data_IF_258006295343
#
_entry.id   IF_258006295343
#
_cell.length_a   1.000
_cell.length_b   1.000
_cell.length_c   1.000
_cell.angle_alpha   90.00
_cell.angle_beta   90.00
_cell.angle_gamma   90.00
#
_symmetry.space_group_name_H-M   'P 1'
#
loop_
_entity.id
_entity.type
_entity.pdbx_description
1 polymer ?
#
# COMPACT_ATOMS: atom_id res chain seq x y z
N UNK A 1 35.20 38.98 23.73
CA UNK A 1 34.06 38.54 22.73
C UNK A 1 34.52 37.07 22.48
N UNK A 2 35.46 36.69 22.32
CA UNK A 2 36.07 35.38 21.25
C UNK A 2 35.76 34.44 21.75
N UNK A 3 35.62 34.07 22.93
CA UNK A 3 34.88 32.58 24.29
C UNK A 3 33.21 32.49 23.74
N UNK A 4 33.22 34.00 23.89
CA UNK A 4 31.54 33.79 23.47
C UNK A 4 31.44 33.75 21.61
N UNK A 5 31.58 34.12 20.99
CA UNK A 5 31.65 33.56 19.91
C UNK A 5 31.97 32.33 19.40
N UNK A 6 32.78 31.85 20.43
CA UNK A 6 32.93 30.16 20.12
C UNK A 6 32.11 29.35 20.77
N UNK A 7 31.62 29.48 21.84
CA UNK A 7 30.43 28.99 22.31
C UNK A 7 29.37 29.11 21.72
N UNK A 8 28.85 30.35 20.42
CA UNK A 8 27.97 30.08 19.89
C UNK A 8 28.02 29.49 18.53
N UNK A 9 29.07 28.95 17.83
CA UNK A 9 29.82 28.49 17.01
C UNK A 9 29.39 26.88 17.12
N UNK A 10 29.82 26.63 18.82
CA UNK A 10 29.57 24.79 18.92
C UNK A 10 28.26 24.63 19.34
N UNK A 11 27.29 25.91 19.70
CA UNK A 11 26.01 25.45 20.23
C UNK A 11 25.52 25.19 18.41
N UNK A 12 25.51 26.40 17.45
CA UNK A 12 25.38 26.09 16.31
C UNK A 12 25.44 24.30 15.53
N UNK A 13 26.81 24.45 15.48
CA UNK A 13 27.04 23.13 15.32
C UNK A 13 26.80 21.89 15.98
N UNK A 14 26.23 21.69 17.00
CA UNK A 14 25.53 20.57 17.92
C UNK A 14 24.13 20.55 17.26
N UNK A 15 23.49 21.73 17.32
CA UNK A 15 22.20 21.79 16.77
C UNK A 15 21.78 21.19 15.25
N UNK A 16 22.74 21.98 14.52
CA UNK A 16 22.98 21.40 13.08
C UNK A 16 22.66 20.10 12.60
N UNK A 17 24.11 19.00 13.73
CA UNK A 17 24.32 17.92 13.60
C UNK A 17 22.59 17.09 14.49
N UNK A 18 22.17 17.23 15.22
CA UNK A 18 20.87 17.23 16.01
C UNK A 18 19.80 17.16 15.25
N UNK A 19 19.55 18.66 14.11
CA UNK A 19 18.67 18.72 13.34
C UNK A 19 18.94 17.58 11.79
N UNK A 20 20.03 17.43 11.29
CA UNK A 20 20.34 16.16 10.39
C UNK A 20 19.91 14.66 10.55
N UNK A 21 20.45 14.39 12.15
CA UNK A 21 19.59 13.09 12.72
C UNK A 21 18.42 13.40 12.95
N UNK A 22 17.61 14.10 13.37
CA UNK A 22 16.13 13.99 13.38
C UNK A 22 15.80 14.05 11.61
N UNK A 23 16.49 14.68 11.04
CA UNK A 23 15.56 14.08 9.12
C UNK A 23 15.87 13.00 8.67
N UNK A 24 17.03 12.31 9.65
CA UNK A 24 17.55 10.74 8.93
C UNK A 24 16.48 10.05 9.69
N UNK A 25 16.28 10.02 11.04
CA UNK A 25 14.99 9.09 11.91
C UNK A 25 13.84 9.48 11.07
N UNK A 26 13.34 10.08 11.05
CA UNK A 26 11.94 10.65 10.61
C UNK A 26 11.95 9.95 8.87
N UNK A 27 13.04 10.03 8.03
CA UNK A 27 13.21 9.67 6.77
C UNK A 27 12.84 8.04 6.70
N UNK A 28 13.65 7.70 7.70
CA UNK A 28 14.19 6.14 7.62
C UNK A 28 12.16 5.48 7.94
N UNK A 29 12.04 6.13 9.46
CA UNK A 29 10.36 5.70 9.82
C UNK A 29 9.22 6.05 8.12
N UNK A 30 9.51 6.78 7.65
CA UNK A 30 8.84 7.43 6.17
C UNK A 30 8.86 5.87 5.47
N UNK A 31 10.40 5.49 5.09
CA UNK A 31 10.80 4.03 4.11
C UNK A 31 10.25 2.90 5.10
N UNK A 32 10.00 2.79 6.53
CA UNK A 32 9.79 1.32 6.63
C UNK A 32 8.17 1.22 6.32
N UNK A 33 7.35 2.53 6.66
CA UNK A 33 5.78 3.13 6.41
C UNK A 33 5.72 2.51 4.99
N UNK A 34 6.45 2.76 4.21
CA UNK A 34 6.34 2.84 2.60
C UNK A 34 6.75 1.55 2.29
N UNK A 35 7.39 0.59 2.74
CA UNK A 35 8.04 -0.59 2.95
C UNK A 35 6.40 -2.10 3.34
N UNK A 36 6.20 -1.06 3.80
CA UNK A 36 4.65 -1.57 4.80
C UNK A 36 3.55 -1.85 3.98
N UNK A 37 3.60 -0.23 3.20
CA UNK A 37 2.56 -0.26 2.27
C UNK A 37 2.77 -1.03 1.31
N UNK A 38 3.94 -0.53 0.62
CA UNK A 38 3.90 -1.71 -0.65
C UNK A 38 3.38 -3.10 -0.44
N UNK A 39 3.88 -3.84 0.67
CA UNK A 39 4.17 -5.26 0.93
C UNK A 39 2.20 -5.86 1.02
N UNK A 40 1.90 -4.48 1.99
CA UNK A 40 0.07 -4.57 2.48
C UNK A 40 -0.63 -4.30 0.89
N UNK A 41 -0.26 -3.34 -0.12
CA UNK A 41 -0.83 -3.45 -1.66
C UNK A 41 -0.63 -4.69 -2.46
N UNK A 42 0.79 -5.15 -2.42
CA UNK A 42 1.07 -6.28 -3.37
C UNK A 42 0.31 -7.47 -2.87
N UNK A 43 0.22 -8.07 -1.31
CA UNK A 43 -0.55 -8.99 -1.33
C UNK A 43 -1.94 -9.28 -1.53
N UNK A 44 -2.68 -7.83 -1.44
CA UNK A 44 -4.32 -7.12 -2.01
C UNK A 44 -4.11 -7.36 -3.06
N UNK A 45 -3.28 -7.28 -3.91
CA UNK A 45 -3.35 -7.30 -5.62
C UNK A 45 -3.06 -8.76 -6.21
N UNK A 46 -2.23 -9.45 -5.42
CA UNK A 46 -2.27 -11.19 -5.66
C UNK A 46 -3.41 -11.66 -5.38
N UNK A 47 -3.95 -11.69 -3.57
CA UNK A 47 -4.99 -12.43 -3.35
C UNK A 47 -6.43 -11.65 -4.50
N UNK A 48 -6.71 -10.74 -5.11
CA UNK A 48 -7.26 -10.38 -5.73
C UNK A 48 -7.24 -10.76 -6.96
N UNK A 49 -6.38 -10.86 -7.56
CA UNK A 49 -5.70 -11.48 -9.25
C UNK A 49 -6.21 -13.09 -9.23
N UNK A 50 -5.71 -13.28 -7.74
CA UNK A 50 -5.91 -15.31 -7.96
C UNK A 50 -7.25 -15.42 -8.17
N UNK A 51 -8.44 -15.06 -7.25
CA UNK A 51 -9.20 -14.88 -7.18
C UNK A 51 -10.07 -14.80 -7.91
N UNK A 52 -9.55 -13.95 -9.20
CA UNK A 52 -10.21 -13.66 -10.72
C UNK A 52 -9.69 -14.41 -11.42
N UNK A 53 -8.47 -14.94 -11.34
CA UNK A 53 -8.59 -16.58 -12.15
C UNK A 53 -9.13 -17.33 -12.04
N UNK A 54 -8.94 -17.95 -10.60
CA UNK A 54 -9.72 -19.14 -10.70
C UNK A 54 -11.20 -19.12 -10.78
N UNK A 55 -12.09 -17.58 -10.75
CA UNK A 55 -13.11 -17.76 -11.06
C UNK A 55 -13.51 -18.15 -12.73
N UNK A 56 -12.40 -17.74 -13.59
CA UNK A 56 -12.17 -17.58 -14.41
C UNK A 56 -12.22 -19.01 -15.71
N UNK A 57 -11.09 -20.12 -14.41
CA UNK A 57 -10.74 -21.08 -15.01
C UNK A 57 -11.78 -22.39 -14.56
N UNK A 58 -13.26 -21.73 -14.23
CA UNK A 58 -14.25 -22.79 -14.53
C UNK A 58 -15.02 -22.64 -14.62
N UNK A 59 -15.67 -23.78 -15.14
CA UNK A 59 -16.89 -23.87 -16.42
C UNK A 59 -18.04 -24.26 -15.86
N UNK A 60 -18.16 -24.35 -14.60
CA UNK A 60 -19.53 -24.92 -13.92
C UNK A 60 -20.43 -24.46 -12.41
N UNK A 61 -21.70 -23.55 -12.85
CA UNK A 61 -22.39 -22.98 -12.03
C UNK A 61 -21.75 -23.20 -10.39
N UNK A 62 -21.95 -24.44 -10.16
CA UNK A 62 -22.13 -25.20 -8.53
C UNK A 62 -20.31 -24.68 -7.86
N UNK A 63 -19.52 -25.05 -8.82
CA UNK A 63 -18.07 -24.90 -8.55
C UNK A 63 -18.07 -23.32 -8.56
N UNK A 64 -18.55 -22.91 -9.20
CA UNK A 64 -18.69 -21.16 -9.48
C UNK A 64 -18.73 -20.43 -8.09
N UNK A 65 -19.91 -20.89 -8.12
CA UNK A 65 -20.97 -20.07 -6.21
C UNK A 65 -19.61 -20.41 -5.03
N UNK A 66 -19.07 -21.78 -5.03
CA UNK A 66 -18.30 -22.32 -4.25
C UNK A 66 -16.70 -21.09 -3.83
N UNK A 67 -16.36 -21.33 -5.18
CA UNK A 67 -15.01 -20.25 -5.48
C UNK A 67 -15.13 -18.44 -5.64
N UNK A 68 -16.57 -18.07 -5.70
CA UNK A 68 -17.11 -16.95 -4.49
C UNK A 68 -17.23 -16.93 -3.69
N UNK A 69 -17.56 -17.70 -3.32
CA UNK A 69 -17.76 -17.97 -1.30
C UNK A 69 -16.33 -17.39 -0.71
N UNK A 70 -15.80 -18.36 -1.45
CA UNK A 70 -14.10 -17.84 -0.80
C UNK A 70 -13.07 -16.62 -1.36
N UNK A 71 -13.18 -17.05 -2.40
CA UNK A 71 -12.98 -15.49 -2.76
C UNK A 71 -13.09 -14.07 -2.00
N UNK A 72 -14.73 -13.92 -1.74
CA UNK A 72 -15.09 -12.89 -0.85
C UNK A 72 -14.72 -12.93 0.71
N UNK A 73 -14.48 -14.22 1.16
CA UNK A 73 -13.90 -14.84 2.51
C UNK A 73 -12.53 -13.98 2.42
N UNK A 74 -11.52 -14.70 1.22
CA UNK A 74 -9.74 -14.16 1.11
C UNK A 74 -10.08 -12.88 1.01
N UNK A 75 -10.66 -12.18 0.14
CA UNK A 75 -10.18 -10.61 0.07
C UNK A 75 -11.04 -10.05 1.00
N UNK A 76 -11.80 -10.37 2.41
CA UNK A 76 -12.22 -9.86 3.47
C UNK A 76 -10.66 -10.04 4.36
N UNK A 77 -10.48 -10.97 4.42
CA UNK A 77 -9.35 -11.15 5.19
C UNK A 77 -7.83 -10.26 4.64
N UNK A 78 -7.99 -10.55 3.42
CA UNK A 78 -7.16 -9.35 3.21
C UNK A 78 -7.02 -7.69 3.50
N UNK A 79 -8.30 -7.33 3.31
CA UNK A 79 -8.69 -5.92 3.57
C UNK A 79 -8.92 -5.90 4.85
N UNK A 80 -9.08 -7.07 5.89
CA UNK A 80 -8.82 -7.07 7.46
C UNK A 80 -7.67 -6.54 7.55
N UNK A 81 -6.04 -7.08 6.52
CA UNK A 81 -5.15 -7.17 7.31
C UNK A 81 -4.16 -6.06 6.63
N UNK A 82 -5.08 -5.75 5.78
CA UNK A 82 -4.81 -4.13 4.85
C UNK A 82 -4.59 -2.70 5.98
N UNK A 83 -5.79 -2.79 6.32
CA UNK A 83 -6.68 -2.28 7.25
C UNK A 83 -5.74 -2.03 8.37
N UNK A 84 -5.62 -3.03 9.35
CA UNK A 84 -4.81 -3.01 10.38
C UNK A 84 -3.34 -2.76 9.97
N UNK A 85 -2.61 -3.07 9.15
CA UNK A 85 -1.32 -2.69 8.57
C UNK A 85 -1.17 -0.78 8.37
N UNK A 86 -2.19 -0.46 7.77
CA UNK A 86 -2.39 1.08 7.54
C UNK A 86 -2.82 2.09 8.53
N UNK A 87 -3.45 1.41 10.20
CA UNK A 87 -3.80 1.99 10.87
C UNK A 87 -5.24 2.51 10.97
N UNK A 88 -6.09 1.94 10.31
CA UNK A 88 -7.31 1.65 9.78
C UNK A 88 -8.00 2.82 8.91
N UNK A 89 -8.96 2.76 8.86
CA UNK A 89 -10.16 3.94 7.97
C UNK A 89 -9.52 4.76 7.62
N UNK A 90 -9.36 5.65 9.27
CA UNK A 90 -8.82 7.34 8.98
C UNK A 90 -7.20 7.36 8.34
N UNK A 91 -6.41 6.70 8.41
CA UNK A 91 -5.05 6.79 7.82
C UNK A 91 -4.70 6.06 6.03
N UNK A 92 -6.17 5.45 5.72
CA UNK A 92 -6.60 5.51 4.85
C UNK A 92 -7.15 6.05 3.72
N UNK A 93 -8.31 7.10 4.68
CA UNK A 93 -8.82 8.25 3.60
C UNK A 93 -7.64 9.52 4.03
N UNK A 94 -6.30 10.03 4.08
CA UNK A 94 -5.23 10.57 3.95
C UNK A 94 -4.71 10.33 3.25
N UNK A 95 -4.18 9.01 2.53
CA UNK A 95 -3.77 8.24 1.61
C UNK A 95 -4.57 7.53 0.28
N UNK A 96 -4.00 9.10 -0.88
CA UNK A 96 -4.77 8.72 -1.97
C UNK A 96 -4.90 7.25 -2.65
N UNK A 97 -3.22 7.30 -2.58
CA UNK A 97 -2.64 5.61 -2.73
C UNK A 97 -3.83 4.44 -2.71
N UNK A 98 -3.51 4.74 -1.02
CA UNK A 98 -4.11 3.57 0.06
C UNK A 98 -5.59 3.66 -0.26
N UNK A 99 -6.22 4.45 -0.58
CA UNK A 99 -7.70 4.86 -1.04
C UNK A 99 -8.31 3.69 -2.17
N UNK A 100 -7.31 4.40 -3.15
CA UNK A 100 -7.41 3.78 -4.62
C UNK A 100 -7.42 2.06 -4.63
N UNK A 101 -6.38 1.77 -3.93
CA UNK A 101 -6.08 -0.17 -3.56
C UNK A 101 -7.43 -0.99 -2.76
N UNK A 102 -7.74 0.28 -1.69
CA UNK A 102 -8.89 -0.52 -0.60
C UNK A 102 -10.05 -0.02 -1.68
N UNK A 103 -10.40 0.88 -2.46
CA UNK A 103 -11.84 1.09 -3.30
C UNK A 103 -11.94 -0.21 -4.37
N UNK A 104 -10.70 -0.35 -4.76
CA UNK A 104 -10.50 -1.59 -5.75
C UNK A 104 -11.08 -2.85 -5.41
N UNK A 105 -10.56 -3.18 -4.57
CA UNK A 105 -11.07 -4.42 -3.24
C UNK A 105 -12.74 -4.14 -3.09
N UNK A 106 -12.74 -3.76 -2.42
CA UNK A 106 -14.03 -3.41 -2.12
C UNK A 106 -14.97 -3.35 -3.91
N UNK A 107 -14.59 -3.04 -4.90
CA UNK A 107 -15.50 -3.23 -6.17
C UNK A 107 -15.09 -5.08 -6.31
N UNK A 108 -13.75 -5.19 -6.04
CA UNK A 108 -14.13 -6.75 -6.39
C UNK A 108 -14.87 -7.36 -5.94
N UNK A 109 -14.86 -7.42 -4.43
CA UNK A 109 -15.82 -7.90 -3.41
C UNK A 109 -17.28 -7.96 -3.40
N UNK A 110 -18.00 -6.88 -3.64
CA UNK A 110 -18.54 -6.15 -3.96
C UNK A 110 -19.53 -6.81 -5.50
N UNK A 111 -18.47 -7.38 -6.82
CA UNK A 111 -19.07 -7.91 -8.09
C UNK A 111 -19.10 -9.31 -7.76
N UNK A 112 -18.28 -9.91 -6.59
CA UNK A 112 -18.49 -11.30 -6.55
C UNK A 112 -19.98 -11.48 -5.34
N UNK A 113 -19.94 -10.49 -4.95
CA UNK A 113 -21.20 -11.11 -4.39
C UNK A 113 -22.75 -11.08 -4.57
N UNK A 114 -22.76 -10.79 -5.94
CA UNK A 114 -23.54 -11.25 -7.41
C UNK A 114 -24.49 -12.30 -7.40
N UNK A 115 -25.62 -12.93 -7.00
CA UNK A 115 -25.67 -13.83 -7.24
C UNK A 115 -25.25 -14.72 -8.52
N UNK A 116 -25.42 -13.96 -9.69
CA UNK A 116 -24.58 -14.49 -11.03
C UNK A 116 -23.63 -13.26 -11.33
N UNK A 117 -22.89 -14.06 -12.14
CA UNK A 117 -21.90 -13.65 -12.41
C UNK A 117 -21.89 -13.18 -14.16
N UNK A 118 -22.29 -12.10 -14.95
CA UNK A 118 -22.05 -11.53 -16.18
C UNK A 118 -20.67 -11.62 -16.59
N UNK A 119 -20.65 -11.79 -18.03
CA UNK A 119 -19.35 -11.09 -18.87
C UNK A 119 -18.46 -9.95 -18.54
N UNK A 120 -19.95 -8.85 -18.03
CA UNK A 120 -19.50 -7.12 -17.64
C UNK A 120 -19.04 -7.21 -16.03
N UNK A 121 -19.65 -8.23 -15.47
CA UNK A 121 -19.00 -7.95 -13.92
C UNK A 121 -17.17 -8.85 -14.12
N UNK A 122 -17.12 -9.34 -15.05
CA UNK A 122 -15.16 -9.68 -15.26
C UNK A 122 -15.09 -8.75 -15.48
N UNK A 123 -15.29 -7.79 -16.45
CA UNK A 123 -14.72 -6.72 -17.43
C UNK A 123 -14.36 -5.46 -15.83
N UNK A 124 -15.58 -5.32 -15.20
CA UNK A 124 -15.77 -4.50 -13.87
C UNK A 124 -14.97 -5.28 -13.34
N UNK A 125 -14.64 -6.24 -12.67
CA UNK A 125 -13.68 -6.73 -12.06
C UNK A 125 -11.87 -6.39 -12.60
N UNK A 126 -11.76 -6.72 -13.79
CA UNK A 126 -10.44 -6.10 -14.19
C UNK A 126 -10.37 -4.76 -14.21
N UNK A 127 -11.38 -3.86 -14.42
CA UNK A 127 -11.20 -2.84 -14.10
C UNK A 127 -10.45 -1.75 -12.70
N UNK A 128 -11.09 -3.02 -11.19
CA UNK A 128 -10.79 -2.62 -9.94
C UNK A 128 -9.17 -3.50 -10.14
N UNK A 129 -8.84 -4.66 -10.72
CA UNK A 129 -7.68 -5.13 -10.47
C UNK A 129 -6.63 -4.27 -10.96
N UNK A 130 -6.77 -2.98 -11.88
CA UNK A 130 -5.85 -2.14 -12.96
C UNK A 130 -6.07 -1.40 -11.61
N UNK A 131 -6.81 -0.95 -11.51
CA UNK A 131 -6.60 0.86 -10.25
C UNK A 131 -5.84 -0.34 -8.68
N UNK A 132 -5.90 -1.13 -8.62
CA UNK A 132 -5.02 -2.19 -7.49
C UNK A 132 -3.77 -2.46 -7.72
N UNK A 133 -3.94 -2.67 -8.89
CA UNK A 133 -2.10 -2.42 -9.82
C UNK A 133 -1.55 -1.45 -10.12
N UNK A 134 -2.18 -0.30 -10.64
CA UNK A 134 -1.66 1.29 -10.48
C UNK A 134 -1.31 1.90 -8.87
N UNK A 135 -1.87 1.32 -7.69
CA UNK A 135 -1.42 1.49 -6.91
C UNK A 135 0.00 0.86 -6.16
N UNK A 136 0.45 -0.19 -6.43
CA UNK A 136 1.13 -1.40 -6.42
C UNK A 136 2.29 -0.39 -6.71
N UNK A 137 2.18 0.01 -8.18
CA UNK A 137 3.75 1.02 -8.96
C UNK A 137 3.67 2.48 -8.14
N UNK A 138 2.30 2.75 -7.90
CA UNK A 138 3.07 3.94 -7.34
C UNK A 138 3.07 3.88 -6.07
N UNK A 139 3.15 2.45 -4.82
CA UNK A 139 3.37 2.56 -3.71
C UNK A 139 5.39 2.25 -3.88
N UNK A 140 5.45 1.31 -5.22
CA UNK A 140 6.96 0.65 -5.47
C UNK A 140 7.79 2.03 -5.90
N UNK A 141 7.14 2.70 -6.55
CA UNK A 141 8.01 4.24 -7.02
C UNK A 141 8.09 5.42 -6.02
N UNK A 142 7.32 5.21 -4.84
CA UNK A 142 7.31 5.79 -3.58
C UNK A 142 8.36 5.54 -2.77
N UNK A 143 8.53 4.37 -2.73
CA UNK A 143 9.66 3.11 -1.86
C UNK A 143 11.03 3.18 -2.77
N UNK A 144 11.42 3.06 -3.98
CA UNK A 144 12.43 3.24 -4.34
C UNK A 144 13.06 4.71 -4.12
N UNK A 145 12.12 5.92 -4.54
CA UNK A 145 12.38 7.06 -3.82
C UNK A 145 12.76 7.46 -2.55
N UNK A 146 12.19 7.05 -2.11
CA UNK A 146 12.89 7.06 -0.32
C UNK A 146 13.91 6.52 -0.20
N UNK A 147 14.14 5.03 -0.54
CA UNK A 147 15.60 4.49 -0.58
C UNK A 147 16.84 5.39 -1.45
N UNK A 148 16.75 5.95 -2.55
CA UNK A 148 16.99 6.67 -3.02
C UNK A 148 17.72 7.57 -2.09
N UNK A 149 16.64 8.73 -1.45
CA UNK A 149 16.93 9.75 -0.59
C UNK A 149 17.87 9.40 0.25
N UNK A 150 17.58 8.01 1.40
CA UNK A 150 18.40 7.82 2.61
C UNK A 150 19.46 7.11 1.91
N UNK A 151 19.99 6.43 0.82
CA UNK A 151 21.20 6.00 0.59
C UNK A 151 22.08 7.08 0.28
N UNK A 152 21.81 8.40 -0.22
CA UNK A 152 22.44 9.75 -0.33
C UNK A 152 22.87 10.57 1.08
N UNK A 153 21.93 10.08 1.70
CA UNK A 153 22.40 10.99 3.04
C UNK A 153 23.70 10.25 3.76
N UNK A 154 24.07 9.01 3.37
CA UNK A 154 25.26 8.42 3.65
C UNK A 154 26.55 8.06 2.68
N UNK A 155 26.26 8.65 1.70
CA UNK A 155 27.27 8.77 0.33
C UNK A 155 26.81 9.77 -0.67
N UNK A 156 27.78 10.93 -0.47
CA UNK A 156 28.22 11.84 -0.94
C UNK A 156 29.27 12.69 -0.10
#
# INVERSE_FOLDING_TARGET
>A
MRKRIFWILVITFIVLIGSLWIIEVRDKHALELAQTEAFATEALFEQANNTYELLMSYNGDEIQEKVKMFGVRSLKTADTLYLTTMGGVNAINENYIARAAFDGIRGVQNTLSKETLTSEDYNIMLSYLSQIEGAVEMTAKKLKTLEKKINNYWWK
#
